data_IF_815097356646
#
_entry.id   IF_815097356646
#
_cell.length_a   1.000
_cell.length_b   1.000
_cell.length_c   1.000
_cell.angle_alpha   90.00
_cell.angle_beta   90.00
_cell.angle_gamma   90.00
#
_symmetry.space_group_name_H-M   'P 1'
#
loop_
_entity.id
_entity.type
_entity.pdbx_description
1 polymer ?
#
# COMPACT_ATOMS: atom_id res chain seq x y z
N UNK A 1 39.88 10.12 61.51
CA UNK A 1 38.57 9.47 60.97
C UNK A 1 39.47 9.74 58.92
N UNK A 2 39.47 8.52 58.63
CA UNK A 2 40.57 8.50 57.38
C UNK A 2 40.54 8.70 55.94
N UNK A 3 41.23 10.07 55.62
CA UNK A 3 41.16 9.92 53.96
C UNK A 3 40.61 8.87 52.80
N UNK A 4 41.58 8.09 53.32
CA UNK A 4 41.83 6.95 52.26
C UNK A 4 40.29 6.45 51.71
N UNK A 5 39.31 6.83 52.45
CA UNK A 5 37.72 5.92 51.64
C UNK A 5 37.14 6.49 50.55
N UNK A 6 37.86 7.76 49.93
CA UNK A 6 36.68 8.31 49.21
C UNK A 6 37.87 8.60 48.08
N UNK A 7 39.11 8.14 48.36
CA UNK A 7 39.77 7.75 46.80
C UNK A 7 39.80 6.26 46.03
N UNK A 8 38.77 4.84 46.73
CA UNK A 8 38.61 4.12 46.11
C UNK A 8 37.07 3.97 45.69
N UNK A 9 36.29 4.87 45.42
CA UNK A 9 35.43 4.83 44.58
C UNK A 9 35.21 5.80 43.42
N UNK A 10 36.05 6.25 42.71
CA UNK A 10 35.60 6.47 41.58
C UNK A 10 36.50 5.74 40.37
N UNK A 11 37.13 4.65 40.85
CA UNK A 11 37.33 3.69 39.36
C UNK A 11 36.41 2.32 39.39
N UNK A 12 35.28 2.16 39.89
CA UNK A 12 34.58 0.80 39.40
C UNK A 12 33.81 1.14 37.96
N UNK A 13 34.39 1.19 36.87
CA UNK A 13 33.66 0.65 35.60
C UNK A 13 32.52 -0.10 35.92
N UNK A 14 31.37 1.09 35.89
CA UNK A 14 29.96 0.58 35.71
C UNK A 14 30.38 -0.88 34.95
N UNK A 15 30.15 -2.22 34.78
CA UNK A 15 30.07 -3.17 33.96
C UNK A 15 28.48 -2.92 33.29
N UNK A 16 28.59 -2.36 31.56
CA UNK A 16 27.53 -2.46 30.87
C UNK A 16 26.83 -3.52 30.82
N UNK A 17 25.85 -3.29 31.24
CA UNK A 17 24.75 -4.17 31.69
C UNK A 17 24.13 -5.04 30.76
N UNK A 18 24.18 -4.43 29.60
CA UNK A 18 24.07 -5.63 28.13
C UNK A 18 25.13 -5.93 27.71
N UNK A 19 25.94 -6.67 28.12
CA UNK A 19 27.45 -7.31 27.42
C UNK A 19 27.32 -8.06 26.42
N UNK A 20 26.15 -8.25 25.79
CA UNK A 20 25.36 -8.76 24.22
C UNK A 20 24.52 -7.68 23.38
N UNK A 21 24.53 -6.64 23.75
CA UNK A 21 23.72 -5.94 22.84
C UNK A 21 24.38 -5.54 21.64
N UNK A 22 26.05 -5.72 21.37
CA UNK A 22 26.02 -5.81 19.78
C UNK A 22 25.79 -6.78 19.47
N UNK A 23 26.04 -8.22 19.64
CA UNK A 23 25.92 -9.35 19.55
C UNK A 23 24.49 -9.86 19.29
N UNK A 24 23.45 -9.27 19.55
CA UNK A 24 21.65 -9.64 19.57
C UNK A 24 21.78 -8.26 18.78
N UNK A 25 22.45 -7.23 18.34
CA UNK A 25 21.70 -6.39 17.40
C UNK A 25 22.28 -7.16 15.98
N UNK A 26 24.14 -7.03 15.81
CA UNK A 26 24.44 -8.02 14.70
C UNK A 26 23.45 -9.08 14.41
N UNK A 27 23.25 -10.04 15.23
CA UNK A 27 22.40 -11.62 14.59
C UNK A 27 20.93 -11.28 14.29
N UNK A 28 20.33 -10.16 15.41
CA UNK A 28 18.98 -9.61 14.23
C UNK A 28 18.72 -8.72 12.96
N UNK A 29 20.14 -8.00 12.78
CA UNK A 29 20.02 -7.49 11.61
C UNK A 29 20.57 -8.40 10.28
N UNK A 30 21.41 -9.47 10.44
CA UNK A 30 22.00 -10.46 9.78
C UNK A 30 20.79 -11.37 10.05
N UNK A 31 19.67 -11.47 10.50
CA UNK A 31 18.29 -12.13 10.11
C UNK A 31 17.44 -11.85 9.74
N UNK A 32 17.23 -10.64 9.92
CA UNK A 32 16.28 -9.57 9.00
C UNK A 32 16.85 -9.60 7.64
N UNK A 33 18.19 -9.25 7.12
CA UNK A 33 18.56 -9.37 5.72
C UNK A 33 18.40 -10.59 5.00
N UNK A 34 18.73 -11.75 5.83
CA UNK A 34 18.32 -13.24 5.15
C UNK A 34 16.60 -13.10 4.73
N UNK A 35 16.24 -12.55 5.54
CA UNK A 35 14.75 -12.79 5.43
C UNK A 35 14.50 -12.01 4.34
N UNK A 36 15.18 -11.03 4.21
CA UNK A 36 14.67 -9.86 3.02
C UNK A 36 15.33 -10.55 1.43
N UNK A 37 16.88 -10.51 1.53
CA UNK A 37 17.69 -11.75 0.69
C UNK A 37 16.73 -12.74 0.00
N UNK A 38 16.42 -13.30 0.84
CA UNK A 38 16.13 -15.01 0.45
C UNK A 38 14.96 -15.10 -0.76
N UNK A 39 13.89 -14.20 -0.48
CA UNK A 39 12.59 -13.64 -1.87
C UNK A 39 13.21 -13.10 -2.91
N UNK A 40 14.28 -11.84 -2.54
CA UNK A 40 15.00 -11.15 -3.76
C UNK A 40 15.78 -12.12 -4.74
N UNK A 41 16.23 -13.15 -3.87
CA UNK A 41 17.55 -13.90 -4.89
C UNK A 41 16.65 -15.15 -5.38
N UNK A 42 15.64 -15.57 -4.70
CA UNK A 42 14.59 -16.26 -5.06
C UNK A 42 13.71 -15.62 -6.48
N UNK A 43 13.49 -14.53 -6.67
CA UNK A 43 12.53 -13.89 -7.77
C UNK A 43 13.59 -13.39 -8.69
N UNK A 44 14.85 -13.06 -8.74
CA UNK A 44 15.28 -12.98 -9.29
C UNK A 44 16.13 -13.97 -10.44
N UNK A 45 16.13 -15.29 -9.58
CA UNK A 45 16.38 -16.63 -10.02
C UNK A 45 15.10 -17.25 -10.83
N UNK A 46 14.39 -16.93 -10.64
CA UNK A 46 12.91 -17.01 -11.37
C UNK A 46 13.07 -15.97 -13.16
N UNK A 47 13.27 -14.94 -12.84
CA UNK A 47 13.67 -13.88 -14.00
C UNK A 47 14.59 -14.42 -14.94
N UNK A 48 15.94 -15.22 -13.99
CA UNK A 48 16.65 -15.51 -15.10
C UNK A 48 16.38 -17.15 -16.02
N UNK A 49 15.72 -17.48 -15.54
CA UNK A 49 15.24 -19.12 -16.04
C UNK A 49 14.23 -18.47 -17.31
N UNK A 50 13.58 -17.36 -17.31
CA UNK A 50 13.07 -16.95 -18.29
C UNK A 50 13.67 -16.78 -19.24
N UNK A 51 13.15 -17.67 -20.75
CA UNK A 51 14.03 -17.39 -21.90
C UNK A 51 13.41 -16.15 -22.56
N UNK A 52 14.53 -15.29 -23.14
CA UNK A 52 14.97 -13.83 -23.24
C UNK A 52 13.57 -13.67 -24.50
N UNK A 53 13.08 -14.55 -24.99
CA UNK A 53 12.11 -14.81 -26.24
C UNK A 53 10.82 -14.15 -25.36
N UNK A 54 10.44 -15.06 -24.33
CA UNK A 54 9.07 -15.30 -23.62
C UNK A 54 8.78 -13.57 -23.16
N UNK A 55 10.31 -12.95 -22.13
CA UNK A 55 10.17 -12.20 -22.01
C UNK A 55 10.08 -10.38 -22.61
N UNK A 56 10.17 -10.61 -24.12
CA UNK A 56 9.81 -9.71 -24.87
C UNK A 56 8.22 -9.67 -24.98
N UNK A 57 7.87 -11.18 -25.58
CA UNK A 57 6.45 -11.60 -25.85
C UNK A 57 5.54 -11.26 -24.59
N UNK A 58 5.95 -11.07 -23.35
CA UNK A 58 4.89 -10.36 -22.33
C UNK A 58 5.29 -9.49 -21.98
N UNK A 59 6.12 -8.53 -22.19
CA UNK A 59 6.15 -6.87 -22.63
C UNK A 59 5.72 -6.54 -23.48
N UNK A 60 5.07 -7.01 -24.52
CA UNK A 60 4.97 -6.65 -25.37
C UNK A 60 3.47 -7.05 -25.73
N UNK A 61 2.97 -7.83 -24.85
CA UNK A 61 1.52 -8.50 -24.68
C UNK A 61 0.67 -6.70 -24.33
N UNK A 62 -0.43 -6.43 -25.25
CA UNK A 62 -1.14 -5.52 -24.98
C UNK A 62 -2.02 -5.13 -23.71
N UNK A 63 -2.29 -6.53 -22.63
CA UNK A 63 -3.04 -6.52 -21.59
C UNK A 63 -1.87 -5.67 -20.19
N UNK A 64 -0.71 -6.12 -21.02
CA UNK A 64 0.88 -5.39 -19.88
C UNK A 64 0.66 -3.93 -19.60
N UNK A 65 0.67 -3.78 -21.51
CA UNK A 65 1.07 -2.29 -21.46
C UNK A 65 -0.11 -1.69 -21.42
N UNK A 66 -1.67 -2.15 -21.03
CA UNK A 66 -3.12 -1.37 -20.91
C UNK A 66 -3.00 -0.96 -19.20
N UNK A 67 -2.17 -2.25 -18.62
CA UNK A 67 -2.16 -2.18 -17.21
C UNK A 67 -0.77 -1.01 -16.55
N UNK A 68 0.13 -1.13 -17.08
CA UNK A 68 0.77 -0.26 -16.99
C UNK A 68 0.92 1.29 -17.03
N UNK A 69 -0.07 1.41 -18.49
CA UNK A 69 -0.57 2.73 -18.97
C UNK A 69 -1.52 3.17 -17.67
N UNK A 70 -2.57 2.05 -17.31
CA UNK A 70 -3.63 2.97 -16.07
C UNK A 70 -2.84 3.46 -15.29
N UNK A 71 -1.88 2.03 -14.31
CA UNK A 71 -1.27 2.27 -13.11
C UNK A 71 -0.07 3.60 -12.86
N UNK A 72 0.45 3.56 -13.83
CA UNK A 72 1.16 5.42 -14.22
C UNK A 72 0.03 6.40 -14.13
N UNK A 73 -0.38 6.61 -14.76
CA UNK A 73 -1.93 7.64 -14.70
C UNK A 73 -2.69 7.84 -13.87
N UNK A 74 -2.89 6.56 -12.90
CA UNK A 74 -3.50 6.50 -12.04
C UNK A 74 -2.43 7.33 -10.53
N UNK A 75 -1.45 6.97 -10.77
CA UNK A 75 -0.47 7.68 -9.74
C UNK A 75 0.18 8.57 -9.70
N UNK A 76 0.09 8.91 -11.18
CA UNK A 76 0.75 10.68 -11.19
C UNK A 76 -0.57 11.28 -10.93
N UNK A 77 -1.93 11.12 -11.45
CA UNK A 77 -3.14 11.93 -10.94
C UNK A 77 -3.52 11.63 -9.32
N UNK A 78 -3.01 10.80 -8.70
CA UNK A 78 -2.84 10.81 -7.54
C UNK A 78 -1.93 11.28 -6.50
N UNK A 79 -1.10 10.71 -6.88
CA UNK A 79 0.17 11.96 -6.54
C UNK A 79 0.43 13.41 -6.54
N UNK A 80 -0.02 14.02 -7.73
CA UNK A 80 -0.50 15.23 -8.12
C UNK A 80 -1.52 16.28 -7.29
N UNK A 81 -2.94 15.02 -6.99
CA UNK A 81 -3.64 15.82 -5.93
C UNK A 81 -3.09 15.51 -4.28
N UNK A 82 -2.60 14.59 -4.12
CA UNK A 82 -1.89 14.32 -2.61
C UNK A 82 -0.99 14.85 -2.28
N UNK A 83 0.01 15.66 -3.35
CA UNK A 83 1.12 16.80 -3.63
C UNK A 83 0.22 18.05 -3.02
N UNK A 84 -0.91 18.30 -3.84
CA UNK A 84 -1.23 19.84 -3.45
C UNK A 84 -2.00 20.08 -2.58
N UNK A 85 -3.07 18.19 -2.04
CA UNK A 85 -3.48 18.61 -0.51
C UNK A 85 -2.49 18.23 0.59
N UNK A 86 -2.26 17.90 0.39
CA UNK A 86 -1.09 17.49 1.39
C UNK A 86 -0.05 18.76 1.63
N UNK A 87 0.54 19.69 0.51
CA UNK A 87 1.22 20.60 0.39
C UNK A 87 0.39 21.80 1.39
N UNK A 88 -1.40 21.93 0.88
CA UNK A 88 -1.77 22.83 1.85
C UNK A 88 -2.39 22.64 2.94
N UNK A 89 -2.59 21.41 3.49
CA UNK A 89 -2.53 20.74 4.95
C UNK A 89 -1.32 21.20 5.68
N UNK A 90 0.05 20.89 5.23
CA UNK A 90 0.80 21.26 6.09
C UNK A 90 1.56 22.29 5.85
N UNK A 91 1.11 23.34 4.73
CA UNK A 91 1.39 24.53 4.82
C UNK A 91 0.69 25.95 5.71
N UNK A 92 -0.70 24.87 6.01
CA UNK A 92 -1.53 25.48 6.90
C UNK A 92 -1.07 25.55 8.39
N UNK A 93 -0.76 24.08 8.75
CA UNK A 93 -0.83 23.34 9.64
C UNK A 93 1.11 24.04 10.78
N UNK A 94 2.27 24.14 10.05
CA UNK A 94 3.07 25.53 9.66
C UNK A 94 3.20 26.57 10.10
N UNK A 95 1.96 26.89 9.49
CA UNK A 95 2.17 28.22 9.80
C UNK A 95 0.92 29.35 10.20
N UNK A 96 0.16 28.46 11.04
CA UNK A 96 -1.19 28.96 11.56
C UNK A 96 -1.68 28.01 13.12
N UNK A 97 -1.19 28.37 14.35
CA UNK A 97 -1.62 27.63 15.18
C UNK A 97 -3.25 27.86 15.72
N UNK A 98 -4.06 27.43 15.14
CA UNK A 98 -5.62 27.46 15.45
C UNK A 98 -5.94 26.60 16.27
N UNK A 99 -6.80 26.95 17.36
CA UNK A 99 -6.86 26.21 18.66
C UNK A 99 -7.93 24.69 18.04
N UNK A 100 -8.42 24.42 16.69
CA UNK A 100 -8.16 22.85 16.42
C UNK A 100 -7.14 22.28 15.90
N UNK A 101 -6.14 22.69 15.79
CA UNK A 101 -5.04 22.39 15.58
C UNK A 101 -4.78 20.48 15.34
N UNK A 102 -4.33 20.62 16.98
CA UNK A 102 -4.08 18.99 17.55
C UNK A 102 -5.48 18.01 16.95
N UNK A 103 -6.55 18.30 16.69
CA UNK A 103 -7.21 17.37 16.29
C UNK A 103 -7.43 16.94 14.65
N UNK A 104 -6.63 17.55 13.74
CA UNK A 104 -6.51 17.98 12.38
C UNK A 104 -5.29 16.79 12.68
N UNK A 105 -3.69 17.22 12.93
CA UNK A 105 -2.99 16.18 12.92
C UNK A 105 -3.31 15.03 13.86
N UNK A 106 -4.23 14.87 14.38
CA UNK A 106 -4.49 13.37 14.90
C UNK A 106 -5.27 12.48 14.08
N UNK A 107 -6.57 13.58 13.60
CA UNK A 107 -7.35 12.98 12.08
C UNK A 107 -6.00 12.58 10.93
N UNK A 108 -5.18 13.17 10.64
CA UNK A 108 -4.23 12.74 9.33
C UNK A 108 -3.37 11.98 10.28
N UNK A 109 -3.25 11.50 10.97
CA UNK A 109 -2.55 10.12 11.78
C UNK A 109 -3.12 8.99 11.63
N UNK A 110 -4.68 9.17 11.78
CA UNK A 110 -5.38 7.86 12.37
C UNK A 110 -5.21 7.24 11.10
N UNK A 111 -5.22 6.94 9.76
CA UNK A 111 -5.84 6.39 8.66
C UNK A 111 -4.34 5.70 8.70
N UNK A 112 -2.65 6.12 9.15
CA UNK A 112 -1.78 5.40 9.36
C UNK A 112 -1.75 4.10 10.40
N UNK A 113 -2.41 4.86 11.80
CA UNK A 113 -2.33 4.05 12.73
C UNK A 113 -3.62 2.44 12.32
N UNK A 114 -4.27 3.10 11.40
CA UNK A 114 -5.41 1.99 10.85
C UNK A 114 -4.70 1.20 10.24
N UNK A 115 -5.73 -0.15 10.52
CA UNK A 115 -5.07 -1.12 9.61
C UNK A 115 -5.73 -0.79 8.44
N UNK A 116 -4.87 -0.94 6.95
CA UNK A 116 -5.58 -1.07 6.05
C UNK A 116 -6.73 -1.77 5.88
N UNK A 117 -6.86 -3.03 5.88
CA UNK A 117 -7.68 -4.06 6.05
C UNK A 117 -8.87 -3.69 6.29
N UNK A 118 -8.85 -2.48 7.32
CA UNK A 118 -10.16 -1.97 8.11
C UNK A 118 -10.53 -0.80 6.95
N UNK A 119 -9.65 0.10 6.71
CA UNK A 119 -10.28 1.09 5.56
C UNK A 119 -10.79 0.25 4.79
N UNK A 120 -10.24 -0.44 4.35
CA UNK A 120 -10.95 -1.28 2.49
C UNK A 120 -12.54 -1.57 3.16
N UNK A 121 -12.68 -2.74 3.86
CA UNK A 121 -14.09 -2.77 4.44
C UNK A 121 -14.62 -1.55 4.60
N UNK A 122 -14.16 -0.38 5.32
CA UNK A 122 -15.17 0.65 5.63
C UNK A 122 -15.76 1.57 4.02
N UNK A 123 -14.65 1.50 3.15
CA UNK A 123 -14.93 1.96 2.20
C UNK A 123 -15.66 1.22 1.09
N UNK A 124 -15.84 -0.13 1.44
CA UNK A 124 -16.63 -1.46 0.81
C UNK A 124 -18.34 -1.25 1.08
N UNK A 125 -18.02 -1.08 2.62
CA UNK A 125 -19.51 -0.65 3.68
C UNK A 125 -19.77 0.79 3.20
N UNK A 126 -19.42 1.64 2.76
CA UNK A 126 -19.65 3.00 2.55
C UNK A 126 -20.51 3.61 1.01
N UNK A 127 -19.95 2.23 0.13
CA UNK A 127 -20.18 2.01 -1.49
C UNK A 127 -21.09 1.29 -1.71
N UNK A 128 -21.43 0.24 -0.57
CA UNK A 128 -22.49 -0.12 -0.27
C UNK A 128 -23.52 0.20 -0.39
N UNK A 129 -24.81 -0.31 -0.87
CA UNK A 129 -26.55 0.13 -1.45
C UNK A 129 -26.85 0.88 -0.11
N UNK A 130 -26.54 0.60 1.39
CA UNK A 130 -26.85 0.89 2.69
C UNK A 130 -26.20 2.26 2.78
N UNK A 131 -24.69 2.27 2.44
CA UNK A 131 -23.98 3.78 2.88
C UNK A 131 -24.92 5.07 2.41
N UNK A 132 -24.37 5.92 3.16
CA UNK A 132 -24.72 7.26 2.86
C UNK A 132 -24.15 7.84 1.39
N UNK A 133 -22.91 7.28 0.77
CA UNK A 133 -22.20 7.69 -0.07
C UNK A 133 -23.04 6.51 -1.61
N UNK A 134 -23.18 5.02 -1.40
CA UNK A 134 -23.79 4.46 -2.12
C UNK A 134 -25.22 5.17 -2.59
N UNK A 135 -26.12 5.79 -1.23
CA UNK A 135 -27.69 6.18 -1.60
C UNK A 135 -27.10 7.43 -2.27
N UNK A 136 -26.12 8.38 -2.31
CA UNK A 136 -25.84 9.62 -3.14
C UNK A 136 -25.72 9.76 -4.64
N UNK A 137 -24.29 8.23 -5.09
CA UNK A 137 -24.50 8.13 -6.13
C UNK A 137 -25.85 7.40 -6.58
N UNK A 138 -26.43 6.72 -6.42
CA UNK A 138 -27.57 6.21 -6.90
C UNK A 138 -28.90 7.42 -7.42
N UNK A 139 -28.64 8.84 -6.76
CA UNK A 139 -29.54 9.90 -6.66
C UNK A 139 -28.67 10.54 -8.24
N UNK A 140 -27.62 10.60 -8.53
CA UNK A 140 -26.56 11.06 -9.52
C UNK A 140 -26.95 9.97 -10.83
N UNK A 141 -27.53 9.10 -10.85
CA UNK A 141 -27.76 7.74 -11.77
C UNK A 141 -26.45 6.92 -12.26
N UNK A 142 -25.64 7.00 -11.75
CA UNK A 142 -24.51 6.42 -11.22
C UNK A 142 -24.58 4.88 -10.65
N UNK A 143 -25.06 3.79 -11.36
CA UNK A 143 -24.71 2.53 -10.68
C UNK A 143 -23.54 1.90 -10.53
N UNK A 144 -22.66 1.74 -9.42
CA UNK A 144 -21.58 1.29 -9.35
C UNK A 144 -21.68 -0.43 -8.89
N UNK A 145 -22.66 -1.19 -8.50
CA UNK A 145 -23.29 -2.24 -8.12
C UNK A 145 -22.74 -3.65 -9.44
N UNK A 146 -22.24 -3.04 -10.90
CA UNK A 146 -21.57 -3.73 -11.58
C UNK A 146 -20.50 -3.61 -12.28
N UNK A 147 -19.47 -2.59 -11.74
CA UNK A 147 -18.39 -2.87 -12.74
C UNK A 147 -17.20 -3.49 -12.58
N UNK A 148 -17.59 -5.50 -12.96
CA UNK A 148 -16.62 -6.03 -13.02
C UNK A 148 -16.73 -6.03 -14.46
N UNK A 149 -14.72 -5.05 -14.88
CA UNK A 149 -14.09 -5.64 -15.39
C UNK A 149 -13.76 -6.48 -16.18
N UNK A 150 -14.22 -7.34 -16.89
CA UNK A 150 -14.11 -8.75 -17.78
C UNK A 150 -13.15 -8.51 -18.69
N UNK A 151 -11.89 -8.52 -18.18
CA UNK A 151 -10.80 -8.19 -19.44
C UNK A 151 -10.51 -9.76 -20.20
N UNK A 152 -11.26 -10.01 -20.75
CA UNK A 152 -11.28 -11.56 -21.62
C UNK A 152 -12.10 -11.48 -22.93
N UNK A 153 -12.70 -10.46 -23.56
CA UNK A 153 -13.33 -10.90 -24.96
C UNK A 153 -13.45 -9.26 -25.23
N UNK A 154 -11.97 -9.33 -26.61
CA UNK A 154 -11.64 -7.75 -27.31
C UNK A 154 -12.25 -6.86 -27.73
N UNK A 155 -12.37 -6.01 -26.36
CA UNK A 155 -13.13 -4.70 -26.11
C UNK A 155 -13.84 -4.32 -24.57
N UNK A 156 -13.14 -2.90 -24.09
CA UNK A 156 -13.65 -2.47 -22.59
C UNK A 156 -15.10 -2.26 -23.13
N UNK A 157 -15.99 -2.95 -22.88
CA UNK A 157 -18.01 -2.68 -22.56
C UNK A 157 -18.33 -2.43 -20.95
N UNK A 158 -18.57 -1.88 -20.69
CA UNK A 158 -19.88 -2.08 -19.28
C UNK A 158 -21.11 -2.81 -19.74
N UNK A 159 -20.94 -3.39 -18.68
CA UNK A 159 -22.41 -4.86 -18.46
C UNK A 159 -22.72 -4.83 -17.31
N UNK A 160 -24.22 -4.84 -17.60
CA UNK A 160 -24.90 -4.55 -16.26
C UNK A 160 -25.70 -6.07 -15.71
N UNK A 161 -25.99 -6.15 -14.79
CA UNK A 161 -25.64 -7.83 -13.27
C UNK A 161 -26.60 -9.04 -14.29
N UNK A 162 -27.53 -8.76 -15.04
CA UNK A 162 -27.65 -9.86 -15.98
C UNK A 162 -27.47 -10.32 -16.91
N UNK A 163 -26.75 -9.92 -18.23
CA UNK A 163 -26.57 -10.37 -19.07
C UNK A 163 -25.16 -10.57 -19.41
N UNK A 164 -24.13 -10.35 -18.23
CA UNK A 164 -23.02 -10.68 -18.41
C UNK A 164 -22.27 -12.37 -17.56
N UNK A 165 -23.53 -13.07 -16.95
CA UNK A 165 -23.17 -14.10 -16.86
C UNK A 165 -23.62 -15.50 -17.60
N UNK A 166 -24.64 -14.75 -18.49
CA UNK A 166 -24.54 -15.79 -19.81
C UNK A 166 -23.30 -15.38 -21.27
N UNK A 167 -22.60 -14.36 -21.35
CA UNK A 167 -21.64 -13.67 -21.85
C UNK A 167 -20.60 -14.60 -21.52
N UNK A 168 -19.86 -14.44 -20.37
CA UNK A 168 -18.91 -14.98 -19.65
C UNK A 168 -18.84 -16.24 -19.88
N UNK A 169 -19.81 -17.11 -19.55
CA UNK A 169 -20.19 -18.57 -20.43
C UNK A 169 -20.20 -18.67 -21.88
N UNK A 170 -20.07 -17.92 -22.31
CA UNK A 170 -20.08 -17.87 -23.59
C UNK A 170 -18.55 -17.90 -24.52
N UNK A 171 -18.05 -16.55 -23.96
CA UNK A 171 -16.45 -16.59 -23.60
C UNK A 171 -15.44 -17.62 -23.47
N UNK A 172 -16.09 -18.70 -22.07
CA UNK A 172 -14.97 -19.63 -22.22
C UNK A 172 -15.68 -20.84 -22.85
N UNK A 173 -16.74 -20.70 -23.61
CA UNK A 173 -16.76 -22.18 -24.63
C UNK A 173 -16.19 -22.32 -25.95
N UNK A 174 -15.23 -20.84 -25.77
CA UNK A 174 -14.45 -20.96 -27.51
C UNK A 174 -14.55 -20.66 -28.45
N UNK A 175 -16.09 -20.75 -28.63
CA UNK A 175 -16.54 -20.27 -30.61
C UNK A 175 -16.37 -18.99 -30.92
N UNK A 176 -15.27 -19.08 -31.74
CA UNK A 176 -14.62 -17.46 -32.39
C UNK A 176 -15.41 -17.05 -32.93
#
# INVERSE_FOLDING_TARGET
>A
MNLSYIANKSFAKKPSILQGFGLSFGLGMTYFSLLVIIPLIALFAFSFKLEWAKFVEIISDSQVLSALKFSLSTALFAATINLILGFIVAWSLARYDFFGKRLLEALIDLPFALPTAVAGIAIAFLLSSNGIVGKVFLLIGVDFRGTQFCSGCRGTYLCGDSLCDSHARACDKGLG
#
